data_IF_586946454065
#
_entry.id   IF_586946454065
#
_cell.length_a   1.000
_cell.length_b   1.000
_cell.length_c   1.000
_cell.angle_alpha   90.00
_cell.angle_beta   90.00
_cell.angle_gamma   90.00
#
_symmetry.space_group_name_H-M   'P 1'
#
loop_
_entity.id
_entity.type
_entity.pdbx_description
1 polymer ?
#
# COMPACT_ATOMS: atom_id res chain seq x y z
N UNK A 1 31.50 -55.16 -3.61
CA UNK A 1 31.51 -54.45 -2.40
C UNK A 1 30.96 -52.93 -3.12
N UNK A 2 29.56 -52.53 -4.07
CA UNK A 2 29.83 -51.58 -4.51
C UNK A 2 28.47 -50.65 -4.32
N UNK A 3 27.34 -51.51 -3.97
CA UNK A 3 25.72 -50.87 -3.65
C UNK A 3 26.02 -49.89 -2.15
N UNK A 4 26.19 -49.99 -1.43
CA UNK A 4 26.04 -49.95 0.30
C UNK A 4 26.48 -48.15 0.04
N UNK A 5 27.07 -47.73 -0.76
CA UNK A 5 27.07 -46.39 -0.51
C UNK A 5 26.00 -45.48 -1.60
N UNK A 6 25.30 -46.07 -2.63
CA UNK A 6 24.89 -45.79 -3.26
C UNK A 6 23.47 -44.67 -2.72
N UNK A 7 23.01 -45.08 -1.41
CA UNK A 7 21.94 -45.20 -1.03
C UNK A 7 22.24 -43.81 -0.13
N UNK A 8 23.41 -43.82 0.60
CA UNK A 8 23.79 -42.55 1.69
C UNK A 8 23.65 -41.43 0.44
N UNK A 9 24.41 -41.18 -0.56
CA UNK A 9 24.60 -40.45 -1.54
C UNK A 9 22.87 -39.51 -2.25
N UNK A 10 22.56 -40.81 -2.73
CA UNK A 10 20.88 -40.31 -3.30
C UNK A 10 20.29 -39.54 -1.80
N UNK A 11 19.89 -40.07 -0.67
CA UNK A 11 19.28 -39.90 0.04
C UNK A 11 19.78 -37.86 0.29
N UNK A 12 21.75 -37.75 0.53
CA UNK A 12 22.12 -36.34 1.06
C UNK A 12 21.61 -35.61 -0.82
N UNK A 13 21.31 -35.79 -1.68
CA UNK A 13 21.35 -35.33 -3.04
C UNK A 13 19.99 -34.85 -2.77
N UNK A 14 19.03 -35.34 -2.66
CA UNK A 14 17.35 -35.10 -2.37
C UNK A 14 17.06 -34.50 -1.39
N UNK A 15 18.08 -34.30 -0.55
CA UNK A 15 18.11 -33.37 0.92
C UNK A 15 18.17 -31.48 0.26
N UNK A 16 19.67 -31.60 -0.38
CA UNK A 16 20.13 -30.12 -1.07
C UNK A 16 19.36 -30.07 -1.98
N UNK A 17 18.76 -30.95 -3.09
CA UNK A 17 17.57 -30.12 -4.02
C UNK A 17 16.45 -29.51 -2.73
N UNK A 18 15.87 -30.49 -1.85
CA UNK A 18 14.78 -30.13 -0.95
C UNK A 18 15.26 -28.80 -0.40
N UNK A 19 16.19 -28.57 -0.04
CA UNK A 19 16.56 -26.67 1.01
C UNK A 19 16.83 -25.86 -0.36
N UNK A 20 17.44 -26.70 -1.12
CA UNK A 20 17.72 -25.20 -2.58
C UNK A 20 16.04 -25.03 -2.96
N UNK A 21 15.34 -25.50 -3.21
CA UNK A 21 14.25 -25.66 -3.41
C UNK A 21 13.29 -24.42 -2.11
N UNK A 22 13.79 -24.78 -0.96
CA UNK A 22 12.57 -24.19 0.17
C UNK A 22 13.73 -22.69 -0.23
N UNK A 23 15.18 -22.43 -0.23
CA UNK A 23 15.22 -21.70 -0.31
C UNK A 23 14.64 -20.61 -1.59
N UNK A 24 14.78 -21.09 -3.43
CA UNK A 24 14.40 -20.56 -3.87
C UNK A 24 12.43 -20.11 -3.98
N UNK A 25 12.01 -20.86 -3.48
CA UNK A 25 11.03 -20.72 -3.68
C UNK A 25 10.10 -19.40 -2.87
N UNK A 26 10.53 -18.95 -2.15
CA UNK A 26 9.73 -17.78 -1.22
C UNK A 26 10.44 -16.50 -2.71
N UNK A 27 11.81 -16.59 -2.90
CA UNK A 27 12.03 -15.95 -4.14
C UNK A 27 11.59 -15.90 -5.18
N UNK A 28 10.88 -16.71 -5.93
CA UNK A 28 10.06 -16.96 -6.95
C UNK A 28 8.57 -16.37 -6.37
N UNK A 29 8.22 -16.68 -5.30
CA UNK A 29 6.81 -16.31 -4.80
C UNK A 29 6.87 -14.95 -5.16
N UNK A 30 7.69 -14.08 -4.50
CA UNK A 30 7.92 -12.54 -4.57
C UNK A 30 8.07 -12.06 -5.54
N UNK A 31 9.16 -13.32 -7.09
CA UNK A 31 8.58 -12.63 -8.31
C UNK A 31 7.53 -12.15 -9.05
N UNK A 32 7.03 -13.21 -8.69
CA UNK A 32 5.64 -13.60 -9.65
C UNK A 32 4.48 -12.81 -8.61
N UNK A 33 4.75 -12.49 -7.39
CA UNK A 33 3.44 -11.82 -6.92
C UNK A 33 3.86 -10.40 -7.30
N UNK A 34 5.01 -9.77 -7.43
CA UNK A 34 5.34 -8.65 -8.18
C UNK A 34 4.69 -8.24 -9.59
N UNK A 35 5.23 -9.05 -10.26
CA UNK A 35 4.78 -9.14 -11.58
C UNK A 35 3.14 -9.28 -11.82
N UNK A 36 2.29 -10.11 -11.02
CA UNK A 36 0.97 -10.13 -10.78
C UNK A 36 0.62 -8.42 -10.53
N UNK A 37 0.78 -7.72 -9.69
CA UNK A 37 0.47 -6.74 -8.76
C UNK A 37 0.81 -5.48 -10.10
N UNK A 38 1.57 -5.54 -10.76
CA UNK A 38 2.21 -5.02 -11.69
C UNK A 38 1.19 -4.96 -12.83
N UNK A 39 1.07 -5.89 -13.48
CA UNK A 39 0.12 -6.09 -14.21
C UNK A 39 -1.11 -5.73 -13.95
N UNK A 40 -1.95 -5.86 -12.68
CA UNK A 40 -3.17 -5.30 -12.18
C UNK A 40 -3.01 -3.69 -12.63
N UNK A 41 -2.19 -3.41 -11.84
CA UNK A 41 -2.21 -1.47 -11.73
C UNK A 41 -1.76 -1.09 -12.97
N UNK A 42 -1.25 -2.00 -14.32
CA UNK A 42 -1.22 -1.46 -15.50
C UNK A 42 -2.48 -1.53 -16.30
N UNK A 43 -3.65 -2.44 -15.81
CA UNK A 43 -4.38 -2.57 -16.37
C UNK A 43 -6.08 -2.17 -15.74
N UNK A 44 -6.01 -1.31 -14.68
CA UNK A 44 -6.58 -0.67 -13.73
C UNK A 44 -6.63 0.75 -14.01
N UNK A 45 -7.36 1.55 -14.75
CA UNK A 45 -7.73 2.90 -14.62
C UNK A 45 -7.25 3.22 -13.10
N UNK A 46 -7.05 5.04 -13.12
CA UNK A 46 -6.47 5.07 -11.99
C UNK A 46 -8.04 6.05 -11.33
N UNK A 47 -9.33 6.58 -12.36
CA UNK A 47 -10.66 6.30 -12.10
C UNK A 47 -11.55 5.13 -10.79
N UNK A 48 -10.63 3.94 -11.76
CA UNK A 48 -11.73 2.65 -11.09
C UNK A 48 -11.31 2.81 -9.61
N UNK A 49 -9.93 3.12 -9.60
CA UNK A 49 -8.88 3.07 -7.98
C UNK A 49 -10.11 4.14 -7.27
N UNK A 50 -9.81 5.15 -7.81
CA UNK A 50 -10.51 6.40 -6.89
C UNK A 50 -12.35 6.28 -6.48
N UNK A 51 -12.64 5.41 -7.36
CA UNK A 51 -14.49 5.33 -7.63
C UNK A 51 -14.10 3.91 -5.92
N UNK A 52 -13.44 3.24 -6.21
CA UNK A 52 -13.16 1.93 -5.37
C UNK A 52 -12.75 2.63 -3.87
N UNK A 53 -11.80 3.43 -3.47
CA UNK A 53 -11.23 4.64 -2.37
C UNK A 53 -12.38 5.51 -1.66
N UNK A 54 -13.30 5.87 -2.58
CA UNK A 54 -14.44 6.54 -2.36
C UNK A 54 -15.32 5.74 -1.71
N UNK A 55 -15.32 4.39 -1.49
CA UNK A 55 -16.27 3.73 -0.96
C UNK A 55 -15.87 3.55 0.62
N UNK A 56 -15.13 3.72 0.91
CA UNK A 56 -13.97 3.55 2.30
C UNK A 56 -15.06 4.99 2.97
N UNK A 57 -15.43 5.03 4.28
CA UNK A 57 -15.87 5.96 4.84
C UNK A 57 -15.16 6.78 5.28
N UNK A 58 -13.68 6.83 5.67
CA UNK A 58 -12.36 7.87 5.96
C UNK A 58 -12.55 9.00 4.55
N UNK A 59 -12.27 8.49 3.22
CA UNK A 59 -12.27 8.93 2.18
C UNK A 59 -13.56 9.93 1.66
N UNK A 60 -14.62 9.25 1.63
CA UNK A 60 -15.88 9.62 1.68
C UNK A 60 -16.20 11.12 2.58
N UNK A 61 -15.70 10.81 4.09
CA UNK A 61 -15.98 12.05 4.95
C UNK A 61 -15.43 12.84 4.30
N UNK A 62 -13.55 12.90 4.08
CA UNK A 62 -13.13 13.67 3.55
C UNK A 62 -13.42 14.35 2.27
N UNK A 63 -13.43 13.29 1.17
CA UNK A 63 -14.59 14.16 0.06
C UNK A 63 -15.11 15.01 -0.25
N UNK A 64 -16.22 14.57 1.07
CA UNK A 64 -17.69 15.26 1.71
C UNK A 64 -17.12 16.71 2.17
N UNK A 65 -16.17 16.69 3.06
CA UNK A 65 -15.78 17.92 4.10
C UNK A 65 -14.67 18.80 3.28
N UNK A 66 -13.73 18.49 2.65
CA UNK A 66 -13.57 18.90 1.91
C UNK A 66 -13.47 19.07 0.31
N UNK A 67 -14.78 19.76 -0.50
CA UNK A 67 -14.88 19.56 -1.84
C UNK A 67 -13.55 20.29 -2.86
N UNK A 68 -12.42 20.83 -2.19
CA UNK A 68 -11.54 21.81 -2.79
C UNK A 68 -10.69 20.93 -2.72
N UNK A 69 -10.60 19.57 -2.82
CA UNK A 69 -9.46 18.86 -2.90
C UNK A 69 -8.67 18.77 -4.10
N UNK A 70 -7.13 17.66 -3.94
CA UNK A 70 -6.61 17.46 -5.48
C UNK A 70 -6.22 15.95 -5.39
N UNK A 71 -6.62 15.28 -6.03
CA UNK A 71 -5.76 13.87 -5.59
C UNK A 71 -4.69 13.86 -6.58
N UNK A 72 -3.94 13.70 -6.02
CA UNK A 72 -2.51 12.25 -7.10
C UNK A 72 -2.44 11.08 -6.29
N UNK A 73 -1.71 10.60 -7.20
CA UNK A 73 -1.43 9.27 -7.86
C UNK A 73 0.07 8.53 -7.37
N UNK A 74 0.48 7.78 -6.58
CA UNK A 74 1.60 6.88 -6.55
C UNK A 74 1.41 5.25 -6.86
N UNK A 75 2.35 4.33 -7.67
CA UNK A 75 2.45 3.38 -7.22
C UNK A 75 3.16 3.10 -6.31
N UNK A 76 3.14 2.05 -5.34
CA UNK A 76 4.08 1.95 -4.43
C UNK A 76 4.48 0.16 -4.61
N UNK A 77 5.90 -0.35 -3.85
CA UNK A 77 6.56 -1.53 -4.10
C UNK A 77 5.59 -2.00 -3.54
N UNK A 78 5.11 -3.43 -4.18
CA UNK A 78 4.35 -4.66 -3.94
C UNK A 78 3.30 -4.29 -3.87
N UNK A 79 2.99 -3.88 -5.42
CA UNK A 79 1.29 -3.62 -5.52
C UNK A 79 0.50 -3.13 -4.64
N UNK A 80 1.25 -2.12 -3.76
CA UNK A 80 0.28 -0.86 -3.42
C UNK A 80 -0.19 0.36 -4.27
N UNK A 81 -1.97 0.18 -4.71
CA UNK A 81 -1.95 1.71 -5.10
C UNK A 81 -1.61 2.49 -3.82
N UNK A 82 -1.38 4.36 -4.05
CA UNK A 82 -1.85 4.98 -2.96
C UNK A 82 -2.31 6.29 -4.08
N UNK A 83 -3.11 6.78 -3.05
CA UNK A 83 -3.82 8.04 -4.02
C UNK A 83 -4.00 9.40 -2.56
N UNK A 84 -3.35 10.14 -2.88
CA UNK A 84 -3.20 11.31 -2.03
C UNK A 84 -4.63 12.31 -1.90
N UNK A 85 -5.42 12.56 -1.46
CA UNK A 85 -6.01 13.70 -1.05
C UNK A 85 -6.02 15.05 -0.63
N UNK A 86 -5.51 15.58 -1.01
CA UNK A 86 -5.31 17.09 -0.08
C UNK A 86 -5.92 18.06 -0.65
N UNK A 87 -6.42 18.88 0.67
CA UNK A 87 -7.48 19.52 1.10
C UNK A 87 -6.66 21.15 0.74
N UNK A 88 -7.02 22.15 -0.23
CA UNK A 88 -6.75 23.63 -0.06
C UNK A 88 -7.39 24.21 0.39
N UNK A 89 -6.27 25.05 1.39
CA UNK A 89 -7.39 26.34 1.92
C UNK A 89 -6.73 27.84 1.75
N UNK A 90 -6.92 28.37 0.95
CA UNK A 90 -6.70 29.34 0.05
C UNK A 90 -5.17 28.72 -0.36
N UNK A 91 -4.35 29.92 -1.26
CA UNK A 91 -3.34 29.18 -1.44
C UNK A 91 -2.21 27.97 -1.24
N UNK A 92 -2.40 27.45 0.36
CA UNK A 92 -1.77 26.23 0.88
C UNK A 92 -2.50 25.46 1.39
N UNK A 93 -2.19 23.89 0.62
CA UNK A 93 -2.94 23.01 1.06
C UNK A 93 -3.06 22.44 3.01
N UNK A 94 -4.26 22.59 3.41
CA UNK A 94 -4.09 22.31 4.79
C UNK A 94 -4.30 21.15 5.68
N UNK A 95 -4.63 20.42 5.04
CA UNK A 95 -5.09 18.74 5.13
C UNK A 95 -4.86 17.74 4.13
N UNK A 96 -4.35 16.37 4.77
CA UNK A 96 -4.06 15.54 3.33
C UNK A 96 -4.29 14.21 4.25
N UNK A 97 -4.67 13.64 3.54
CA UNK A 97 -4.99 12.13 3.72
C UNK A 97 -4.58 11.04 2.62
N UNK A 98 -3.74 10.15 3.07
CA UNK A 98 -2.90 9.20 2.46
C UNK A 98 -4.18 7.98 2.12
N UNK A 99 -3.99 7.59 1.23
CA UNK A 99 -4.71 6.01 1.31
C UNK A 99 -4.00 5.56 0.68
N UNK A 100 -3.77 3.84 1.01
CA UNK A 100 -2.84 3.14 0.29
C UNK A 100 -3.41 1.84 0.29
N UNK A 101 -4.16 0.96 -0.98
CA UNK A 101 -4.98 -0.22 -1.10
C UNK A 101 -4.00 -1.20 -1.65
N UNK A 102 -3.93 -2.47 -1.20
CA UNK A 102 -3.22 -3.63 -1.92
C UNK A 102 -4.63 -4.07 -2.87
N UNK A 103 -3.27 -3.98 -4.16
CA UNK A 103 -4.24 -4.98 -5.49
C UNK A 103 -4.61 -6.20 -5.45
N UNK A 104 -3.06 -7.11 -4.57
CA UNK A 104 -2.95 -8.15 -4.20
C UNK A 104 -3.81 -8.82 -2.87
N UNK A 105 -4.13 -8.43 -2.33
CA UNK A 105 -4.25 -8.96 -0.65
C UNK A 105 -5.32 -8.19 0.17
N UNK A 106 -5.90 -7.23 -1.20
CA UNK A 106 -7.22 -6.41 -0.38
C UNK A 106 -7.24 -5.29 0.90
N UNK A 107 -6.01 -5.38 1.62
CA UNK A 107 -5.75 -4.63 2.77
C UNK A 107 -5.97 -3.03 2.14
N UNK A 108 -6.47 -2.59 3.02
CA UNK A 108 -6.38 -1.13 3.03
C UNK A 108 -5.33 -0.25 4.34
N UNK A 109 -4.83 0.34 3.95
CA UNK A 109 -4.35 1.84 5.27
C UNK A 109 -4.56 3.12 4.75
N UNK A 110 -4.79 3.52 5.73
CA UNK A 110 -5.62 5.22 5.31
C UNK A 110 -4.56 6.12 6.64
N UNK A 111 -3.80 7.03 6.19
CA UNK A 111 -3.30 8.19 7.32
C UNK A 111 -3.97 9.66 6.96
N UNK A 112 -4.15 10.52 7.55
CA UNK A 112 -3.96 11.78 7.50
C UNK A 112 -3.31 12.56 8.46
N UNK A 113 -3.24 13.94 7.86
CA UNK A 113 -2.11 15.05 8.64
C UNK A 113 -2.18 15.94 8.02
N UNK A 114 -1.22 17.29 9.10
CA UNK A 114 -1.47 19.08 8.38
C UNK A 114 -0.36 18.75 7.44
N UNK A 115 -0.18 19.73 6.14
CA UNK A 115 0.35 19.84 5.68
C UNK A 115 0.97 21.24 6.12
N UNK A 116 2.18 21.40 6.95
CA UNK A 116 2.74 22.80 7.02
C UNK A 116 4.11 22.39 6.04
N UNK A 117 4.30 24.06 5.85
CA UNK A 117 5.08 24.72 4.62
C UNK A 117 6.52 23.98 4.94
N UNK A 118 7.06 23.19 6.34
CA UNK A 118 8.44 23.19 6.49
C UNK A 118 8.61 21.49 6.75
N UNK A 119 7.80 20.44 6.37
CA UNK A 119 7.65 19.30 6.50
C UNK A 119 6.93 18.35 6.40
N UNK A 120 6.28 17.57 5.60
CA UNK A 120 5.48 16.93 4.48
C UNK A 120 4.74 15.66 5.16
N UNK A 121 4.96 15.22 6.70
CA UNK A 121 4.77 14.47 7.24
C UNK A 121 4.99 14.87 8.77
N UNK A 122 3.60 15.59 9.37
CA UNK A 122 3.35 15.80 10.73
C UNK A 122 2.02 15.02 10.99
N UNK A 123 2.97 13.79 11.76
CA UNK A 123 1.66 12.96 12.17
C UNK A 123 1.24 11.76 11.40
N UNK A 124 2.18 10.34 10.48
CA UNK A 124 0.88 9.42 10.00
C UNK A 124 -0.40 9.38 11.43
N UNK A 125 -1.19 9.71 11.20
CA UNK A 125 -2.58 8.90 12.44
C UNK A 125 -2.64 7.56 11.97
N UNK A 126 -2.72 6.62 12.48
CA UNK A 126 -3.20 5.31 12.26
C UNK A 126 -4.82 5.17 12.04
N UNK A 127 -4.70 3.94 11.31
CA UNK A 127 -6.08 4.05 10.77
C UNK A 127 -7.38 3.86 11.47
N UNK A 128 -6.70 3.26 12.99
CA UNK A 128 -8.38 3.39 13.80
C UNK A 128 -8.89 4.89 14.35
N UNK A 129 -7.13 5.96 14.10
CA UNK A 129 -7.69 7.27 14.72
C UNK A 129 -8.20 8.01 13.18
N UNK A 130 -7.96 7.96 11.95
CA UNK A 130 -8.45 8.90 11.03
C UNK A 130 -9.43 9.77 11.33
N UNK A 131 -10.34 8.90 11.25
CA UNK A 131 -11.88 9.08 11.32
C UNK A 131 -12.23 10.30 12.63
N UNK A 132 -11.67 9.74 13.51
CA UNK A 132 -11.55 10.79 14.76
C UNK A 132 -10.81 12.48 14.72
N UNK A 133 -9.50 12.40 13.66
CA UNK A 133 -8.99 12.96 13.46
C UNK A 133 -9.35 13.87 12.48
N UNK A 134 -10.33 13.27 11.60
CA UNK A 134 -10.98 13.93 10.85
C UNK A 134 -12.09 14.80 10.99
N UNK A 135 -12.71 14.45 11.89
CA UNK A 135 -13.81 15.44 12.56
C UNK A 135 -13.05 16.05 13.70
N UNK A 136 -12.08 16.06 14.08
CA UNK A 136 -11.77 17.23 14.80
C UNK A 136 -10.15 18.03 14.37
N UNK A 137 -10.34 17.89 12.95
CA UNK A 137 -9.64 18.91 12.35
C UNK A 137 -9.29 19.89 12.77
N UNK A 138 -8.33 20.71 12.56
CA UNK A 138 -7.53 22.02 13.77
C UNK A 138 -6.39 22.60 12.24
N UNK A 139 -6.12 21.64 11.81
CA UNK A 139 -5.20 22.05 11.07
C UNK A 139 -5.39 23.75 10.40
N UNK A 140 -6.21 23.95 10.21
CA UNK A 140 -7.24 25.12 9.93
C UNK A 140 -7.35 26.49 10.90
N UNK A 141 -7.15 26.25 12.12
CA UNK A 141 -7.27 26.95 13.29
C UNK A 141 -5.80 27.91 12.68
N UNK A 142 -5.08 28.94 12.32
CA UNK A 142 -4.50 29.84 12.54
C UNK A 142 -4.73 30.95 12.64
#
# INVERSE_FOLDING_TARGET
MKTRYKIPIIVGIVILIGFVAIVIAPVFLMIVSNALAGFIMSNTSDETFEEDFAKIPEVKFFIEKYPNHSTSHSGDFLGWKVIFYDSKAGNESAISLHVKKSVLHQGVKISAGCNNSNSSFAYDIPQEQVMDYLKNDKCLKK
#
